data_IF_423115026815
#
_entry.id   IF_423115026815
#
_cell.length_a   1.000
_cell.length_b   1.000
_cell.length_c   1.000
_cell.angle_alpha   90.00
_cell.angle_beta   90.00
_cell.angle_gamma   90.00
#
_symmetry.space_group_name_H-M   'P 1'
#
loop_
_entity.id
_entity.type
_entity.pdbx_description
1 polymer ?
#
# COMPACT_ATOMS: atom_id res chain seq x y z
N UNK A 1 -33.36 -1.96 2.51
CA UNK A 1 -33.47 -0.34 1.58
C UNK A 1 -33.83 1.32 2.61
N UNK A 2 -34.77 0.74 4.02
CA UNK A 2 -35.60 1.83 4.68
C UNK A 2 -33.89 1.91 5.85
N UNK A 3 -33.54 0.65 6.14
CA UNK A 3 -32.34 0.57 7.31
C UNK A 3 -31.24 1.24 6.62
N UNK A 4 -30.91 1.12 5.22
CA UNK A 4 -29.74 2.40 5.09
C UNK A 4 -29.91 3.63 4.62
N UNK A 5 -30.71 3.97 4.22
CA UNK A 5 -31.39 5.49 4.47
C UNK A 5 -31.52 5.69 5.68
N UNK A 6 -32.05 5.22 7.12
CA UNK A 6 -31.80 5.31 8.21
C UNK A 6 -30.27 5.71 9.19
N UNK A 7 -29.25 4.65 9.07
CA UNK A 7 -27.91 4.53 9.26
C UNK A 7 -27.25 5.58 8.59
N UNK A 8 -27.72 6.02 7.53
CA UNK A 8 -27.30 6.91 7.11
C UNK A 8 -27.46 8.50 7.57
N UNK A 9 -28.52 8.73 7.59
CA UNK A 9 -29.38 10.13 8.60
C UNK A 9 -28.62 10.02 9.82
N UNK A 10 -28.48 9.06 10.77
CA UNK A 10 -27.67 8.91 12.29
C UNK A 10 -26.04 9.12 11.93
N UNK A 11 -25.54 8.44 11.14
CA UNK A 11 -24.62 9.07 10.74
C UNK A 11 -23.69 10.27 10.78
N UNK A 12 -25.25 10.96 9.57
CA UNK A 12 -24.85 12.82 9.21
C UNK A 12 -25.07 12.93 10.43
N UNK A 13 -26.38 12.80 11.14
CA UNK A 13 -26.56 13.44 12.13
C UNK A 13 -25.27 13.60 13.27
N UNK A 14 -24.83 12.62 13.61
CA UNK A 14 -23.63 12.09 14.48
C UNK A 14 -22.75 13.12 14.19
N UNK A 15 -21.85 13.20 12.36
CA UNK A 15 -21.04 14.67 12.06
C UNK A 15 -21.38 15.49 11.97
N UNK A 16 -22.31 16.64 12.61
CA UNK A 16 -23.09 17.63 12.51
C UNK A 16 -23.19 17.74 13.98
N UNK A 17 -22.86 16.87 14.84
CA UNK A 17 -22.75 17.06 16.25
C UNK A 17 -21.38 17.07 16.63
N UNK A 18 -20.46 16.21 15.86
CA UNK A 18 -18.87 16.28 16.11
C UNK A 18 -18.53 17.54 15.62
N UNK A 19 -19.31 17.83 14.44
CA UNK A 19 -18.72 19.28 13.73
C UNK A 19 -19.03 20.42 14.96
N UNK A 20 -19.91 20.84 15.51
CA UNK A 20 -20.37 21.71 16.47
C UNK A 20 -19.21 22.02 17.29
N UNK A 21 -19.18 20.26 18.05
CA UNK A 21 -18.15 20.60 18.96
C UNK A 21 -16.95 20.88 18.76
N UNK A 22 -16.50 20.39 17.99
CA UNK A 22 -14.94 20.62 17.46
C UNK A 22 -14.71 22.07 17.11
N UNK A 23 -16.06 23.06 16.78
CA UNK A 23 -15.99 24.66 16.19
C UNK A 23 -15.63 24.75 14.82
N UNK A 24 -16.30 23.32 13.79
CA UNK A 24 -16.07 23.62 12.39
C UNK A 24 -17.10 24.07 11.91
N UNK A 25 -16.64 25.51 11.26
CA UNK A 25 -17.71 26.19 10.79
C UNK A 25 -17.95 26.07 9.12
N UNK A 26 -17.03 26.13 8.47
CA UNK A 26 -17.11 24.98 6.85
C UNK A 26 -16.59 24.00 6.74
N UNK A 27 -17.65 23.05 6.50
CA UNK A 27 -16.98 21.70 5.83
C UNK A 27 -16.27 22.16 4.75
N UNK A 28 -14.85 21.09 4.85
CA UNK A 28 -14.57 21.11 2.65
C UNK A 28 -15.41 19.95 2.17
N UNK A 29 -15.61 20.88 1.05
CA UNK A 29 -16.21 20.39 0.15
C UNK A 29 -15.44 20.00 -1.25
N UNK A 30 -15.80 19.47 -2.14
CA UNK A 30 -15.29 19.13 -3.74
C UNK A 30 -15.18 20.29 -4.30
N UNK A 31 -14.29 20.56 -4.43
CA UNK A 31 -13.42 21.60 -5.30
C UNK A 31 -13.59 23.18 -4.31
N UNK A 32 -13.27 22.91 -3.19
CA UNK A 32 -12.46 23.78 -2.07
C UNK A 32 -11.34 23.51 -1.99
N UNK A 33 -9.85 24.52 -1.56
CA UNK A 33 -8.70 24.50 -1.86
C UNK A 33 -7.84 23.31 -1.23
N UNK A 34 -9.17 23.67 0.32
CA UNK A 34 -8.49 22.66 1.24
C UNK A 34 -8.79 21.26 1.29
N UNK A 35 -9.64 20.69 0.33
CA UNK A 35 -10.27 19.19 0.00
C UNK A 35 -9.40 19.06 -0.94
N UNK A 36 -8.91 19.93 -2.06
CA UNK A 36 -7.76 19.70 -3.05
C UNK A 36 -6.81 19.17 -2.66
N UNK A 37 -5.86 20.20 -2.03
CA UNK A 37 -4.90 19.93 -1.13
C UNK A 37 -5.32 18.21 -0.53
N UNK A 38 -5.92 18.29 0.47
CA UNK A 38 -5.85 17.16 1.46
C UNK A 38 -5.77 16.18 0.32
N UNK A 39 -6.94 15.99 -0.98
CA UNK A 39 -6.86 14.91 -1.57
C UNK A 39 -5.93 14.50 -2.18
N UNK A 40 -4.94 15.10 -2.74
CA UNK A 40 -3.44 15.56 -3.24
C UNK A 40 -2.51 14.60 -1.76
N UNK A 41 -2.65 15.11 -0.21
CA UNK A 41 -2.06 14.56 0.45
C UNK A 41 -2.32 13.04 0.40
N UNK A 42 -3.84 12.70 0.75
CA UNK A 42 -4.01 11.44 0.42
C UNK A 42 -3.79 10.51 -0.56
N UNK A 43 -3.58 10.70 -1.96
CA UNK A 43 -3.37 10.27 -2.63
C UNK A 43 -1.29 9.99 -2.84
N UNK A 44 -0.68 10.92 -2.21
CA UNK A 44 0.70 10.49 -2.20
C UNK A 44 0.87 9.58 -1.05
N UNK A 45 0.19 9.91 0.26
CA UNK A 45 0.24 8.97 1.33
C UNK A 45 -0.21 7.39 0.92
N UNK A 46 -1.39 7.13 0.16
CA UNK A 46 -1.65 6.28 -0.67
C UNK A 46 -0.41 5.39 -1.43
N UNK A 47 0.20 6.56 -2.22
CA UNK A 47 1.32 5.75 -2.93
C UNK A 47 2.61 5.45 -2.29
N UNK A 48 2.65 6.64 -1.26
CA UNK A 48 4.11 5.73 0.03
C UNK A 48 3.92 4.59 0.64
N UNK A 49 2.48 4.21 0.57
CA UNK A 49 1.61 2.92 1.46
C UNK A 49 2.13 1.87 0.86
N UNK A 50 1.92 2.37 -0.32
CA UNK A 50 2.11 0.70 -1.10
C UNK A 50 3.42 0.95 -1.84
N UNK A 51 4.54 1.53 -2.07
CA UNK A 51 5.78 1.75 -1.72
C UNK A 51 6.28 0.62 -0.62
N UNK A 52 6.00 0.97 0.56
CA UNK A 52 6.40 0.30 1.53
C UNK A 52 6.26 -1.10 1.71
N UNK A 53 4.91 -1.36 1.34
CA UNK A 53 4.36 -2.47 1.40
C UNK A 53 4.97 -3.23 0.25
N UNK A 54 5.71 -3.13 -0.82
CA UNK A 54 6.42 -3.51 -2.09
C UNK A 54 7.67 -4.08 -1.32
N UNK A 55 8.11 -3.14 -1.10
CA UNK A 55 9.55 -2.89 -0.24
C UNK A 55 9.84 -3.82 1.11
N UNK A 56 8.89 -3.88 1.51
CA UNK A 56 9.14 -4.94 3.16
C UNK A 56 8.68 -6.15 2.22
N UNK A 57 7.87 -6.72 1.05
CA UNK A 57 7.65 -8.09 0.49
C UNK A 57 9.00 -8.14 0.28
N UNK A 58 9.24 -7.46 -0.95
CA UNK A 58 10.80 -7.80 -1.54
C UNK A 58 11.90 -8.17 -0.78
N UNK A 59 12.11 -7.03 0.68
CA UNK A 59 13.30 -7.37 1.26
C UNK A 59 13.18 -8.91 2.00
N UNK A 60 11.71 -8.96 2.80
CA UNK A 60 11.36 -10.10 3.09
C UNK A 60 11.66 -11.58 2.35
N UNK A 61 11.33 -11.29 0.96
CA UNK A 61 11.84 -12.45 -0.04
C UNK A 61 13.47 -13.18 0.12
N UNK A 62 14.20 -11.84 0.19
CA UNK A 62 15.65 -11.69 -0.12
C UNK A 62 16.31 -12.56 1.30
N UNK A 63 15.82 -11.91 2.81
CA UNK A 63 16.23 -12.62 3.50
C UNK A 63 15.80 -14.23 3.46
N UNK A 64 14.61 -14.55 2.64
CA UNK A 64 14.19 -16.20 2.87
C UNK A 64 15.32 -16.82 1.69
N UNK A 65 15.34 -16.49 0.81
CA UNK A 65 16.27 -16.79 -0.54
C UNK A 65 17.78 -16.84 0.35
N UNK A 66 18.30 -16.10 1.13
CA UNK A 66 19.71 -15.82 1.70
C UNK A 66 19.21 -17.15 3.06
N UNK A 67 18.13 -17.09 3.49
CA UNK A 67 18.00 -18.55 4.68
C UNK A 67 18.09 -19.85 4.02
N UNK A 68 16.99 -19.66 2.83
CA UNK A 68 17.35 -21.07 2.42
C UNK A 68 18.74 -21.32 1.96
N UNK A 69 19.24 -20.87 1.19
CA UNK A 69 20.90 -21.24 0.87
C UNK A 69 21.98 -21.84 1.76
N UNK A 70 21.62 -21.57 3.00
CA UNK A 70 22.51 -22.01 4.19
C UNK A 70 22.46 -23.01 4.22
N UNK A 71 23.49 -23.91 4.22
CA UNK A 71 23.81 -25.34 4.34
C UNK A 71 23.31 -25.81 6.14
N UNK A 72 23.12 -27.20 6.01
CA UNK A 72 22.20 -27.55 7.36
C UNK A 72 20.68 -27.51 7.54
N UNK A 73 19.99 -27.18 6.45
CA UNK A 73 18.18 -26.83 6.92
C UNK A 73 18.08 -28.60 6.63
N UNK A 74 17.01 -29.14 7.78
CA UNK A 74 16.19 -29.90 7.43
C UNK A 74 15.23 -29.98 6.15
N UNK A 75 15.14 -31.26 5.78
CA UNK A 75 13.93 -31.38 5.05
C UNK A 75 12.36 -30.95 5.41
N UNK A 76 12.39 -30.64 6.46
CA UNK A 76 10.74 -30.29 6.92
C UNK A 76 11.39 -28.74 7.02
N UNK A 77 12.33 -28.15 7.25
CA UNK A 77 12.55 -26.62 7.01
C UNK A 77 12.51 -26.25 5.72
N UNK A 78 13.08 -27.01 4.48
CA UNK A 78 12.71 -26.63 3.25
C UNK A 78 11.54 -26.25 2.78
N UNK A 79 10.50 -27.36 3.26
CA UNK A 79 9.36 -27.32 2.43
C UNK A 79 8.92 -26.42 2.98
N UNK A 80 8.85 -25.72 4.50
CA UNK A 80 7.99 -24.70 4.47
C UNK A 80 8.35 -23.45 4.18
N UNK A 81 9.79 -23.09 3.90
CA UNK A 81 10.41 -22.03 3.67
C UNK A 81 9.92 -22.28 2.17
N UNK A 82 9.95 -23.21 1.14
CA UNK A 82 9.49 -23.39 -0.17
C UNK A 82 8.20 -22.68 -0.06
N UNK A 83 7.25 -23.14 0.59
CA UNK A 83 5.88 -23.10 0.66
C UNK A 83 5.90 -20.90 0.73
N UNK A 84 6.69 -20.36 2.10
CA UNK A 84 6.47 -19.14 2.47
C UNK A 84 6.90 -18.29 0.82
N UNK A 85 7.89 -18.94 0.07
CA UNK A 85 8.44 -17.93 -0.84
C UNK A 85 7.17 -18.31 -1.81
N UNK A 86 6.55 -18.93 -2.27
CA UNK A 86 5.53 -19.29 -3.22
C UNK A 86 4.06 -18.04 -2.45
N UNK A 87 4.16 -18.28 -1.56
CA UNK A 87 3.23 -17.09 -0.71
C UNK A 87 3.75 -15.95 -0.92
N UNK A 88 4.40 -15.50 -0.81
CA UNK A 88 5.66 -13.93 -0.44
C UNK A 88 5.38 -13.77 -2.49
N UNK A 89 5.96 -14.72 -2.78
CA UNK A 89 5.69 -13.94 -4.62
C UNK A 89 4.21 -13.90 -4.98
N UNK A 90 3.13 -14.07 -4.90
CA UNK A 90 1.75 -13.93 -4.92
C UNK A 90 1.60 -12.77 -3.94
N UNK A 91 2.00 -12.51 -3.15
CA UNK A 91 2.06 -11.02 -1.89
C UNK A 91 2.60 -9.94 -2.99
N UNK A 92 4.00 -10.22 -3.06
CA UNK A 92 4.97 -9.48 -4.49
C UNK A 92 4.27 -8.74 -5.55
N UNK A 93 2.80 -10.23 -6.34
CA UNK A 93 2.29 -9.46 -7.51
C UNK A 93 1.23 -8.52 -7.30
N UNK A 94 0.47 -9.11 -6.23
CA UNK A 94 -0.50 -7.67 -5.70
C UNK A 94 -0.11 -6.50 -5.16
N UNK A 95 0.83 -6.68 -4.34
CA UNK A 95 1.58 -5.25 -4.17
C UNK A 95 2.41 -4.39 -5.01
N UNK A 96 2.75 -5.18 -6.21
CA UNK A 96 3.17 -4.43 -7.41
C UNK A 96 1.97 -4.12 -7.98
N UNK A 97 1.21 -4.56 -8.53
CA UNK A 97 -0.31 -4.15 -9.02
C UNK A 97 -1.22 -2.63 -8.41
N UNK A 98 -1.00 -3.01 -6.90
CA UNK A 98 -1.40 -1.28 -6.31
C UNK A 98 -0.46 -0.61 -6.08
N UNK A 99 0.83 -0.86 -6.44
CA UNK A 99 2.14 0.34 -6.48
C UNK A 99 1.35 0.64 -7.62
N UNK A 100 1.26 0.28 -9.16
CA UNK A 100 1.67 0.36 -10.47
C UNK A 100 -0.05 1.16 -10.67
N UNK A 101 -0.83 0.96 -9.84
CA UNK A 101 -2.26 1.60 -9.80
C UNK A 101 -2.22 3.07 -9.03
N UNK A 102 -1.55 2.66 -8.08
CA UNK A 102 -1.11 4.01 -7.04
C UNK A 102 -0.48 5.29 -7.65
N UNK A 103 0.77 4.86 -8.36
CA UNK A 103 1.31 5.31 -8.90
C UNK A 103 0.79 6.00 -10.05
N UNK A 104 -0.07 5.63 -10.86
CA UNK A 104 -0.59 5.96 -12.53
C UNK A 104 -1.69 6.77 -11.80
N UNK A 105 -2.07 6.90 -10.43
CA UNK A 105 -2.78 8.01 -10.11
C UNK A 105 -2.45 9.44 -9.40
N UNK A 106 -1.01 9.50 -9.54
CA UNK A 106 -0.62 10.90 -9.30
C UNK A 106 -0.49 11.77 -10.26
N UNK A 107 -0.18 12.95 -9.88
CA UNK A 107 -0.11 14.15 -11.25
C UNK A 107 1.60 14.93 -10.44
N UNK A 108 2.35 14.39 -11.11
CA UNK A 108 2.53 13.35 -12.80
C UNK A 108 2.35 12.41 -12.43
N UNK A 109 1.95 11.29 -13.35
CA UNK A 109 2.53 9.59 -13.21
C UNK A 109 3.81 9.21 -12.46
N UNK A 110 3.37 8.94 -11.61
CA UNK A 110 4.76 8.06 -10.68
C UNK A 110 5.76 6.66 -11.91
N UNK A 111 6.69 6.25 -11.91
CA UNK A 111 7.51 5.27 -12.30
C UNK A 111 6.29 4.16 -11.94
N UNK A 112 6.16 3.08 -13.48
CA UNK A 112 5.41 1.97 -13.20
C UNK A 112 6.99 0.97 -13.05
N UNK A 113 6.63 -0.03 -12.65
CA UNK A 113 7.25 -1.29 -12.49
C UNK A 113 6.97 -2.74 -12.80
N UNK A 114 7.75 -3.55 -13.55
CA UNK A 114 7.63 -4.33 -13.86
C UNK A 114 7.83 -5.68 -13.11
N UNK A 115 7.62 -7.29 -13.44
CA UNK A 115 7.17 -8.09 -12.46
C UNK A 115 9.15 -8.55 -12.35
N UNK A 116 9.59 -8.33 -13.45
CA UNK A 116 10.83 -8.97 -13.50
C UNK A 116 11.96 -8.21 -13.18
N UNK A 117 11.52 -6.45 -13.03
CA UNK A 117 12.62 -5.84 -12.44
C UNK A 117 12.32 -6.22 -10.80
N UNK A 118 11.43 -6.55 -10.05
CA UNK A 118 11.40 -7.04 -9.00
C UNK A 118 11.49 -8.32 -8.47
N UNK A 119 11.74 -9.21 -9.03
CA UNK A 119 11.86 -10.25 -9.28
C UNK A 119 13.23 -10.33 -9.22
N UNK A 120 14.67 -10.14 -10.04
CA UNK A 120 15.53 -10.38 -10.59
C UNK A 120 16.27 -8.95 -9.51
N UNK A 121 15.90 -8.32 -8.52
CA UNK A 121 16.37 -7.63 -7.59
C UNK A 121 17.28 -8.67 -6.83
N UNK A 122 18.24 -8.70 -6.61
CA UNK A 122 19.04 -9.77 -5.94
C UNK A 122 19.76 -8.54 -4.54
N UNK A 123 19.65 -7.88 -4.66
CA UNK A 123 20.40 -6.92 -3.86
C UNK A 123 19.32 -5.61 -3.41
N UNK A 124 19.46 -5.35 -2.32
CA UNK A 124 18.52 -3.87 -1.48
C UNK A 124 18.68 -2.57 -2.34
N UNK A 125 19.86 -2.45 -2.53
CA UNK A 125 20.16 -1.05 -3.27
C UNK A 125 19.81 -0.99 -5.10
N UNK A 126 19.78 -2.34 -5.46
CA UNK A 126 19.36 -2.51 -7.00
C UNK A 126 17.24 -2.07 -6.93
N UNK A 127 16.74 -1.88 -5.69
CA UNK A 127 15.50 -1.61 -5.26
C UNK A 127 15.33 -0.51 -4.31
N UNK A 128 15.93 0.91 -5.07
CA UNK A 128 15.56 1.98 -4.82
C UNK A 128 14.61 2.99 -5.01
N UNK A 129 13.54 2.27 -4.25
CA UNK A 129 12.18 2.90 -4.29
C UNK A 129 11.61 4.59 -3.52
N UNK A 130 12.65 4.22 -2.27
CA UNK A 130 12.98 5.17 -1.60
C UNK A 130 13.18 6.65 -1.21
N UNK A 131 13.83 6.70 -2.42
CA UNK A 131 14.10 7.61 -3.14
C UNK A 131 13.12 9.14 -4.21
N UNK A 132 12.18 8.48 -4.16
CA UNK A 132 10.99 9.33 -4.83
C UNK A 132 9.90 10.00 -3.92
#
# INVERSE_FOLDING_TARGET
RRHTTEMRQDLKSRCQLLERKLGISVRWKPGSDEWDKTKLMVQRQCYRKCVDRLESLIVARLFELSRMHRAHTGYKLRKHMGKALQARSQAIRTALANYNDAAAALDPPGRQLNWESVVECTFLADFDLLCD
#
